data_IF_877315605928
#
_entry.id   IF_877315605928
#
_cell.length_a   1.000
_cell.length_b   1.000
_cell.length_c   1.000
_cell.angle_alpha   90.00
_cell.angle_beta   90.00
_cell.angle_gamma   90.00
#
_symmetry.space_group_name_H-M   'P 1'
#
loop_
_entity.id
_entity.type
_entity.pdbx_description
1 polymer ?
#
# COMPACT_ATOMS: atom_id res chain seq x y z
N UNK A 1 12.84 10.48 -5.48
CA UNK A 1 13.05 10.52 -6.76
C UNK A 1 12.63 9.52 -7.27
N UNK A 2 11.43 9.43 -7.96
CA UNK A 2 10.84 8.10 -8.11
C UNK A 2 11.48 7.27 -9.78
N UNK A 3 12.32 6.53 -9.10
CA UNK A 3 12.92 5.37 -10.33
C UNK A 3 12.30 4.57 -11.14
N UNK A 4 12.28 5.06 -12.28
CA UNK A 4 11.64 4.04 -13.12
C UNK A 4 12.24 2.77 -13.36
N UNK A 5 12.36 1.48 -12.98
CA UNK A 5 12.96 0.61 -13.11
C UNK A 5 12.92 -0.45 -14.06
N UNK A 6 14.16 -0.59 -15.03
CA UNK A 6 14.16 -1.67 -16.42
C UNK A 6 13.02 -0.77 -17.17
N UNK A 7 13.36 0.39 -17.51
CA UNK A 7 12.15 1.23 -18.51
C UNK A 7 12.77 1.04 -20.00
N UNK A 8 14.00 0.61 -19.84
CA UNK A 8 14.79 0.62 -21.66
C UNK A 8 13.31 -1.05 -22.42
N UNK A 9 12.57 -0.39 -22.73
CA UNK A 9 12.18 -2.09 -23.52
C UNK A 9 12.05 -1.87 -25.61
N UNK A 10 12.29 -2.56 -26.56
CA UNK A 10 11.90 -2.57 -27.29
C UNK A 10 11.27 -3.78 -28.39
N UNK A 11 10.45 -4.72 -27.11
CA UNK A 11 9.87 -5.67 -27.95
C UNK A 11 9.25 -6.44 -26.38
N UNK A 12 7.84 -6.98 -26.90
CA UNK A 12 7.34 -7.23 -25.93
C UNK A 12 7.44 -8.29 -25.16
N UNK A 13 8.45 -8.89 -25.15
CA UNK A 13 9.48 -10.30 -24.80
C UNK A 13 10.08 -9.64 -23.51
N UNK A 14 10.63 -8.28 -24.01
CA UNK A 14 11.44 -7.68 -23.14
C UNK A 14 10.75 -6.84 -22.31
N UNK A 15 9.55 -6.07 -22.43
CA UNK A 15 8.44 -5.44 -21.57
C UNK A 15 8.19 -6.95 -20.74
N UNK A 16 7.70 -8.17 -20.64
CA UNK A 16 7.83 -9.00 -20.30
C UNK A 16 8.68 -9.31 -19.20
N UNK A 17 9.73 -9.10 -19.22
CA UNK A 17 10.85 -9.28 -18.41
C UNK A 17 11.03 -8.37 -17.59
N UNK A 18 11.10 -6.97 -17.93
CA UNK A 18 11.10 -6.01 -17.42
C UNK A 18 9.71 -5.44 -16.24
N UNK A 19 8.64 -6.13 -16.54
CA UNK A 19 7.54 -6.51 -15.84
C UNK A 19 8.10 -7.39 -14.43
N UNK A 20 8.43 -8.54 -15.00
CA UNK A 20 8.73 -9.53 -13.69
C UNK A 20 10.13 -9.01 -13.01
N UNK A 21 10.86 -8.53 -13.50
CA UNK A 21 12.57 -7.98 -13.03
C UNK A 21 11.70 -7.17 -11.82
N UNK A 22 10.58 -6.53 -12.34
CA UNK A 22 10.71 -5.06 -11.51
C UNK A 22 9.75 -5.57 -10.03
N UNK A 23 8.64 -6.40 -10.45
CA UNK A 23 8.25 -7.40 -9.29
C UNK A 23 8.61 -8.04 -8.20
N UNK A 24 9.77 -8.43 -8.73
CA UNK A 24 11.36 -9.56 -8.12
C UNK A 24 11.90 -8.43 -7.40
N UNK A 25 12.22 -7.39 -7.99
CA UNK A 25 12.70 -6.50 -7.01
C UNK A 25 11.97 -5.65 -5.99
N UNK A 26 10.76 -5.52 -6.31
CA UNK A 26 9.72 -5.06 -5.08
C UNK A 26 9.44 -6.18 -4.08
N UNK A 27 9.34 -7.30 -4.03
CA UNK A 27 9.41 -8.29 -3.04
C UNK A 27 10.69 -8.60 -2.76
N UNK A 28 12.00 -8.94 -3.21
CA UNK A 28 12.90 -9.25 -2.80
C UNK A 28 14.17 -8.76 -2.32
N UNK A 29 13.81 -7.19 -2.91
CA UNK A 29 14.99 -5.94 -2.89
C UNK A 29 14.66 -4.63 -2.12
N UNK A 30 13.57 -4.38 -2.24
CA UNK A 30 12.80 -3.20 -1.50
C UNK A 30 12.38 -3.83 0.03
N UNK A 31 13.51 -3.03 1.04
CA UNK A 31 12.74 -2.97 2.16
C UNK A 31 11.91 -1.89 2.53
N UNK A 32 10.83 -2.23 3.20
CA UNK A 32 9.47 -1.42 3.77
C UNK A 32 9.29 -1.06 5.18
N UNK A 33 9.31 0.15 5.18
CA UNK A 33 9.41 0.66 6.65
C UNK A 33 8.00 -0.23 7.29
N UNK A 34 7.15 -0.32 6.65
CA UNK A 34 5.61 -1.35 7.31
C UNK A 34 5.97 -2.20 7.71
N UNK A 35 7.54 -3.53 7.51
CA UNK A 35 7.39 -4.57 7.82
C UNK A 35 8.90 -4.51 8.49
N UNK A 36 9.42 -3.45 9.24
CA UNK A 36 9.96 -3.17 10.22
C UNK A 36 11.59 -3.21 9.19
N UNK A 37 11.68 -3.13 8.05
CA UNK A 37 12.75 -3.45 7.79
C UNK A 37 13.18 -4.31 6.37
N UNK A 38 11.98 -5.40 6.61
CA UNK A 38 12.05 -6.45 5.98
C UNK A 38 11.71 -6.26 4.96
N UNK A 39 12.17 -7.32 3.62
CA UNK A 39 11.25 -6.97 2.11
C UNK A 39 10.04 -7.77 2.50
N UNK A 40 9.38 -7.91 1.48
CA UNK A 40 7.70 -8.01 1.48
C UNK A 40 8.39 -9.94 1.20
N UNK A 41 9.03 -10.80 0.29
CA UNK A 41 9.41 -11.84 0.49
C UNK A 41 9.79 -12.53 1.85
N UNK A 42 10.56 -11.71 2.57
CA UNK A 42 11.12 -12.24 3.91
C UNK A 42 9.77 -12.56 4.42
N UNK A 43 8.70 -11.10 4.84
CA UNK A 43 7.97 -11.09 5.71
C UNK A 43 6.76 -12.33 5.40
N UNK A 44 6.66 -12.88 4.01
CA UNK A 44 6.22 -13.87 3.78
C UNK A 44 6.57 -14.91 4.11
N UNK A 45 8.00 -15.45 3.75
CA UNK A 45 8.92 -16.55 4.13
C UNK A 45 8.64 -16.68 5.92
N UNK A 46 8.93 -15.85 6.64
CA UNK A 46 8.17 -15.78 8.04
C UNK A 46 6.75 -16.54 8.36
N UNK A 47 6.11 -15.72 7.78
CA UNK A 47 4.82 -15.90 7.79
C UNK A 47 4.16 -17.25 7.74
N UNK A 48 4.52 -17.64 6.78
CA UNK A 48 4.36 -18.80 6.09
C UNK A 48 5.25 -20.12 6.86
N UNK A 49 5.97 -19.38 8.27
CA UNK A 49 6.65 -20.59 9.03
C UNK A 49 6.28 -20.53 10.28
N UNK A 50 4.87 -19.78 10.70
CA UNK A 50 4.40 -19.33 11.67
C UNK A 50 4.43 -18.48 12.14
N UNK A 51 5.57 -17.59 12.25
CA UNK A 51 5.72 -16.36 13.20
C UNK A 51 5.31 -15.42 11.69
N UNK A 52 3.70 -14.91 12.62
CA UNK A 52 2.96 -13.63 11.77
C UNK A 52 3.57 -12.06 12.74
N UNK A 53 4.31 -11.56 12.09
CA UNK A 53 4.54 -10.57 12.41
C UNK A 53 3.49 -8.94 12.36
N UNK A 54 3.31 -8.44 13.30
CA UNK A 54 2.21 -7.40 13.08
C UNK A 54 2.64 -6.59 12.27
N UNK A 55 2.07 -6.37 11.01
CA UNK A 55 2.20 -4.80 10.26
C UNK A 55 1.10 -3.67 10.60
N UNK A 56 1.26 -2.98 11.63
CA UNK A 56 0.01 -2.24 11.75
C UNK A 56 -0.31 -1.02 10.50
N UNK A 57 -1.38 -1.06 9.45
CA UNK A 57 -1.16 0.09 8.62
C UNK A 57 -1.81 1.38 9.65
N UNK A 58 -1.23 2.65 9.54
CA UNK A 58 -1.17 3.57 10.06
C UNK A 58 -2.54 4.59 9.21
N UNK A 59 -3.33 4.87 10.35
CA UNK A 59 -4.64 5.58 10.03
C UNK A 59 -3.94 6.67 8.89
N UNK A 60 -5.05 6.98 7.95
CA UNK A 60 -5.15 8.26 7.12
C UNK A 60 -5.88 9.18 7.94
N UNK A 61 -5.71 10.15 8.74
CA UNK A 61 -6.28 11.10 9.42
C UNK A 61 -6.61 12.22 8.29
N UNK A 62 -6.63 11.91 6.98
CA UNK A 62 -7.12 12.78 5.66
C UNK A 62 -8.79 12.11 5.54
N UNK A 63 -8.89 11.07 5.57
CA UNK A 63 -9.86 10.07 5.17
C UNK A 63 -10.87 10.09 6.37
N UNK A 64 -10.37 9.89 7.87
CA UNK A 64 -11.26 10.21 8.70
C UNK A 64 -11.50 11.31 9.09
N UNK A 65 -11.12 12.48 8.68
CA UNK A 65 -11.63 14.05 8.74
C UNK A 65 -12.66 13.51 7.61
N UNK A 66 -12.37 13.02 6.31
CA UNK A 66 -13.50 13.44 5.48
C UNK A 66 -14.52 13.14 6.04
N UNK A 67 -14.59 11.62 6.12
CA UNK A 67 -16.30 11.14 6.95
C UNK A 67 -17.01 11.45 8.00
N UNK A 68 -16.10 12.23 8.88
CA UNK A 68 -16.07 13.37 10.13
C UNK A 68 -17.54 14.51 9.50
N UNK A 69 -16.46 14.99 8.62
CA UNK A 69 -17.14 16.31 7.79
C UNK A 69 -18.46 15.68 7.03
N UNK A 70 -18.66 14.47 6.38
CA UNK A 70 -19.94 13.98 6.08
C UNK A 70 -20.59 13.84 6.81
N UNK A 71 -20.42 12.88 8.18
CA UNK A 71 -21.60 13.02 9.25
C UNK A 71 -21.98 14.02 9.55
N UNK A 72 -21.12 14.97 9.99
CA UNK A 72 -21.56 16.05 10.98
C UNK A 72 -22.69 17.13 10.01
N UNK A 73 -22.56 16.98 8.21
CA UNK A 73 -23.36 17.21 7.69
C UNK A 73 -24.27 16.61 7.33
N UNK A 74 -24.70 15.37 7.58
CA UNK A 74 -25.90 14.59 7.85
C UNK A 74 -26.66 14.93 9.02
N UNK A 75 -25.89 15.13 9.91
CA UNK A 75 -26.93 15.51 11.65
C UNK A 75 -27.44 16.74 11.35
N UNK A 76 -26.62 17.72 10.89
CA UNK A 76 -26.74 19.22 10.59
C UNK A 76 -28.34 19.50 9.68
N UNK A 77 -27.99 18.91 8.32
CA UNK A 77 -29.76 18.43 7.77
C UNK A 77 -30.41 17.60 8.25
N UNK A 78 -30.45 16.83 8.94
CA UNK A 78 -31.79 16.16 9.77
C UNK A 78 -32.04 17.04 10.63
N UNK A 79 -31.00 17.82 11.70
CA UNK A 79 -31.78 18.51 12.65
C UNK A 79 -32.61 19.84 11.76
N UNK A 80 -32.42 20.16 11.08
CA UNK A 80 -33.40 21.26 9.99
C UNK A 80 -34.49 20.71 9.80
N UNK A 81 -34.67 19.49 9.29
CA UNK A 81 -36.00 18.79 8.90
C UNK A 81 -36.52 18.36 10.19
N UNK A 82 -36.51 17.97 11.26
CA UNK A 82 -36.93 18.42 13.06
C UNK A 82 -37.01 19.43 13.43
N UNK A 83 -37.06 20.90 13.21
CA UNK A 83 -36.76 21.73 13.49
C UNK A 83 -38.13 23.11 12.91
#
# INVERSE_FOLDING_TARGET
>A
MWVVLHSQVASYDELNASICKTIDYYINKDPQKRFNGLTAGEMRREALKGSIKSCPIAPNHRIERYWQKIYEKKIKEAKKILS
#
